data_IF_881920367549
#
_entry.id   IF_881920367549
#
_cell.length_a   1.000
_cell.length_b   1.000
_cell.length_c   1.000
_cell.angle_alpha   90.00
_cell.angle_beta   90.00
_cell.angle_gamma   90.00
#
_symmetry.space_group_name_H-M   'P 1'
#
loop_
_entity.id
_entity.type
_entity.pdbx_description
1 polymer ?
#
# COMPACT_ATOMS: atom_id res chain seq x y z
N UNK A 1 -18.18 -2.31 4.55
CA UNK A 1 -18.32 -0.84 4.16
C UNK A 1 -17.94 -0.10 5.59
N UNK A 2 -18.71 -0.54 6.94
CA UNK A 2 -18.72 0.46 8.03
C UNK A 2 -17.15 1.25 8.58
N UNK A 3 -16.60 -0.23 8.89
CA UNK A 3 -15.23 -0.18 9.28
C UNK A 3 -14.50 0.75 8.44
N UNK A 4 -13.97 0.54 7.40
CA UNK A 4 -13.23 1.33 6.40
C UNK A 4 -13.69 2.80 6.56
N UNK A 5 -15.00 3.39 6.17
CA UNK A 5 -15.56 4.59 6.18
C UNK A 5 -15.53 5.08 7.65
N UNK A 6 -15.33 4.69 9.06
CA UNK A 6 -15.24 5.29 10.19
C UNK A 6 -14.30 5.94 10.61
N UNK A 7 -12.53 5.90 9.91
CA UNK A 7 -11.65 6.08 9.70
C UNK A 7 -10.85 7.79 8.94
N UNK A 8 -12.19 7.39 8.04
CA UNK A 8 -12.11 8.46 7.03
C UNK A 8 -13.09 9.96 7.29
N UNK A 9 -14.10 9.91 8.24
CA UNK A 9 -15.51 10.53 8.24
C UNK A 9 -15.37 11.99 8.58
N UNK A 10 -14.04 11.82 9.12
CA UNK A 10 -13.50 13.51 9.99
C UNK A 10 -12.23 14.39 8.49
N UNK A 11 -12.28 13.85 7.62
CA UNK A 11 -11.77 14.20 5.90
C UNK A 11 -12.51 14.05 5.09
N UNK A 12 -13.03 15.48 4.91
CA UNK A 12 -14.15 15.62 3.30
C UNK A 12 -13.87 14.42 2.31
N UNK A 13 -14.81 13.82 1.10
CA UNK A 13 -15.20 13.34 0.20
C UNK A 13 -13.96 11.98 -0.17
N UNK A 14 -14.07 11.26 1.00
CA UNK A 14 -13.16 9.56 1.32
C UNK A 14 -14.10 9.11 -0.18
N UNK A 15 -15.47 9.18 -0.10
CA UNK A 15 -16.31 8.61 -1.40
C UNK A 15 -15.75 8.92 -2.68
N UNK A 16 -15.46 10.12 -2.88
CA UNK A 16 -15.28 10.83 -3.75
C UNK A 16 -13.82 10.54 -4.30
N UNK A 17 -12.67 10.73 -3.14
CA UNK A 17 -11.62 9.93 -3.69
C UNK A 17 -11.61 8.83 -3.66
N UNK A 18 -11.83 7.68 -3.46
CA UNK A 18 -12.40 6.34 -3.77
C UNK A 18 -12.92 6.18 -5.58
N UNK A 19 -13.88 6.70 -5.64
CA UNK A 19 -14.31 6.93 -6.72
C UNK A 19 -13.26 7.24 -7.95
N UNK A 20 -12.63 8.51 -7.58
CA UNK A 20 -11.48 8.76 -8.72
C UNK A 20 -10.72 8.25 -8.58
N UNK A 21 -10.21 6.92 -7.80
CA UNK A 21 -8.91 6.08 -7.66
C UNK A 21 -9.65 4.95 -8.56
N UNK A 22 -11.06 4.50 -8.45
CA UNK A 22 -11.55 3.62 -9.03
C UNK A 22 -11.27 3.78 -10.62
N UNK A 23 -12.19 5.06 -10.72
CA UNK A 23 -12.22 5.64 -12.19
C UNK A 23 -10.78 5.14 -13.21
N UNK A 24 -9.77 5.64 -12.32
CA UNK A 24 -8.22 5.60 -13.18
C UNK A 24 -8.21 4.42 -12.63
N UNK A 25 -8.51 3.13 -12.39
CA UNK A 25 -8.49 2.01 -12.28
C UNK A 25 -7.08 1.48 -11.11
N UNK A 26 -6.66 2.44 -9.97
CA UNK A 26 -5.97 2.09 -9.42
C UNK A 26 -6.18 1.47 -7.82
N UNK A 27 -7.48 1.29 -7.86
CA UNK A 27 -8.29 1.00 -6.91
C UNK A 27 -9.31 -0.16 -7.30
N UNK A 28 -9.88 -1.18 -7.01
CA UNK A 28 -10.98 -2.13 -6.91
C UNK A 28 -11.76 -2.14 -6.02
N UNK A 29 -12.86 -2.96 -6.07
CA UNK A 29 -13.60 -3.05 -4.74
C UNK A 29 -14.26 -4.73 -5.00
N UNK A 30 -13.31 -5.71 -3.98
CA UNK A 30 -14.01 -7.04 -4.62
C UNK A 30 -15.78 -7.24 -4.13
N UNK A 31 -16.38 -8.94 -4.49
CA UNK A 31 -17.44 -8.87 -4.06
C UNK A 31 -17.69 -8.99 -2.11
N UNK A 32 -16.72 -9.00 -1.78
CA UNK A 32 -17.18 -8.50 -0.50
C UNK A 32 -16.70 -7.10 0.12
N UNK A 33 -17.12 -6.07 -0.71
CA UNK A 33 -16.33 -5.11 -0.30
C UNK A 33 -14.97 -4.71 0.16
N UNK A 34 -13.84 -5.02 -0.05
CA UNK A 34 -12.35 -5.42 -0.15
C UNK A 34 -11.58 -4.61 -1.25
N UNK A 35 -10.76 -3.58 -0.68
CA UNK A 35 -10.15 -2.76 -1.35
C UNK A 35 -9.10 -3.59 -1.86
N UNK A 36 -9.00 -3.37 -3.17
CA UNK A 36 -7.71 -4.03 -4.02
C UNK A 36 -7.54 -3.22 -4.95
N UNK A 37 -5.58 -3.26 -4.52
CA UNK A 37 -4.93 -1.97 -4.99
C UNK A 37 -4.69 -2.86 -6.77
N UNK A 38 -4.96 -2.62 -7.83
CA UNK A 38 -4.33 -3.53 -8.73
C UNK A 38 -2.87 -3.65 -8.55
N UNK A 39 -2.28 -4.94 -9.42
CA UNK A 39 -0.92 -5.84 -8.99
C UNK A 39 0.28 -4.53 -9.24
N UNK A 40 0.05 -4.21 -10.72
CA UNK A 40 1.70 -3.12 -10.85
C UNK A 40 1.36 -1.78 -10.33
N UNK A 41 0.13 -1.30 -9.34
CA UNK A 41 0.34 -0.12 -8.88
C UNK A 41 1.38 -0.98 -7.47
N UNK A 42 0.91 -1.93 -6.75
CA UNK A 42 1.42 -2.64 -5.92
C UNK A 42 2.97 -2.59 -6.05
N UNK A 43 3.31 -2.89 -7.32
CA UNK A 43 4.69 -2.92 -7.94
C UNK A 43 5.39 -1.84 -7.65
N UNK A 44 5.25 -0.91 -8.66
CA UNK A 44 5.18 0.73 -8.47
C UNK A 44 6.03 0.98 -7.17
N UNK A 45 4.40 0.83 -6.31
CA UNK A 45 4.64 1.74 -5.00
C UNK A 45 5.78 0.86 -4.46
N UNK A 46 5.92 -0.35 -4.27
CA UNK A 46 7.00 -1.22 -3.59
C UNK A 46 8.94 -1.00 -4.29
N UNK A 47 8.72 -0.99 -5.86
CA UNK A 47 9.74 -0.12 -6.48
C UNK A 47 10.15 1.53 -5.80
N UNK A 48 8.90 2.18 -5.90
CA UNK A 48 9.38 3.60 -5.01
C UNK A 48 9.91 3.78 -4.14
N UNK A 49 9.41 2.29 -2.80
CA UNK A 49 10.34 2.70 -1.33
C UNK A 49 11.47 1.77 -1.76
N UNK A 50 11.72 0.68 -2.47
CA UNK A 50 12.85 -0.31 -2.59
C UNK A 50 14.11 1.36 -3.56
N UNK A 51 13.58 1.94 -4.00
CA UNK A 51 14.56 2.83 -4.87
C UNK A 51 14.76 4.36 -3.74
N UNK A 52 14.17 4.38 -3.10
CA UNK A 52 14.22 5.97 -2.30
C UNK A 52 15.31 5.08 -0.65
N UNK A 53 15.19 3.99 -0.79
CA UNK A 53 16.25 2.89 0.15
C UNK A 53 17.56 2.92 -0.31
N UNK A 54 17.62 3.25 -1.86
CA UNK A 54 19.07 2.67 -2.30
C UNK A 54 19.51 1.16 -2.77
N UNK A 55 18.27 0.50 -2.58
CA UNK A 55 18.01 -0.59 -2.86
C UNK A 55 18.60 -1.44 -1.55
N UNK A 56 18.95 -0.85 -0.28
CA UNK A 56 19.09 -1.75 0.82
C UNK A 56 17.66 -1.78 1.83
N UNK A 57 17.52 -2.76 2.34
CA UNK A 57 16.15 -2.96 2.93
C UNK A 57 16.38 -2.09 4.04
N UNK A 58 17.35 -2.21 5.31
CA UNK A 58 17.30 -1.42 6.01
C UNK A 58 16.89 0.05 6.06
N UNK A 59 16.92 0.82 4.95
CA UNK A 59 16.82 2.07 5.21
C UNK A 59 14.95 2.11 3.90
N UNK A 60 14.34 1.16 3.74
CA UNK A 60 12.94 0.86 3.31
C UNK A 60 12.11 1.40 4.25
N UNK A 61 10.89 2.23 4.12
CA UNK A 61 10.09 2.68 5.55
C UNK A 61 9.18 1.72 5.38
N UNK A 62 8.83 0.48 4.84
CA UNK A 62 8.58 -0.61 4.80
C UNK A 62 8.79 -1.79 4.20
N UNK A 63 8.84 -2.69 4.73
CA UNK A 63 9.39 -4.13 4.30
C UNK A 63 7.84 -4.93 4.29
N UNK A 64 7.85 -5.97 3.20
CA UNK A 64 7.21 -6.85 2.85
C UNK A 64 7.69 -7.75 2.29
N UNK A 65 8.71 -8.20 1.65
CA UNK A 65 9.12 -9.19 1.14
C UNK A 65 10.01 -9.79 2.05
N UNK A 66 10.08 -11.52 2.53
CA UNK A 66 10.33 -12.45 3.49
C UNK A 66 12.02 -12.42 3.69
N UNK A 67 12.76 -12.10 2.12
CA UNK A 67 13.89 -12.54 2.41
C UNK A 67 14.84 -10.73 2.98
N UNK A 68 14.47 -9.52 2.31
CA UNK A 68 14.15 -8.41 2.86
C UNK A 68 14.02 -8.17 4.47
N UNK A 69 12.65 -8.95 4.69
CA UNK A 69 12.83 -8.77 6.37
C UNK A 69 13.75 -9.29 7.32
N UNK A 70 14.00 -11.18 7.02
CA UNK A 70 15.03 -11.56 7.47
C UNK A 70 16.55 -11.01 7.37
N UNK A 71 16.59 -10.16 6.24
CA UNK A 71 17.81 -9.63 6.12
C UNK A 71 18.37 -8.77 7.27
N UNK A 72 17.17 -7.26 7.67
CA UNK A 72 16.58 -6.60 8.70
C UNK A 72 16.69 -7.44 10.16
N UNK A 73 16.28 -8.18 10.50
CA UNK A 73 16.64 -8.90 11.01
C UNK A 73 17.59 -9.43 11.87
N UNK A 74 18.32 -10.34 10.92
CA UNK A 74 19.67 -11.39 10.96
C UNK A 74 20.72 -9.92 11.47
N UNK A 75 20.81 -8.82 10.74
CA UNK A 75 22.10 -7.85 11.00
C UNK A 75 21.80 -7.04 11.92
N UNK A 76 20.80 -6.61 12.52
CA UNK A 76 20.28 -6.39 14.16
C UNK A 76 20.91 -6.79 15.15
N UNK A 77 21.72 -8.68 15.13
CA UNK A 77 22.44 -9.00 16.11
C UNK A 77 23.74 -8.54 16.33
#
# INVERSE_FOLDING_TARGET
KEEALFFWEDHYAADSAINALESKSLLTMDVDNRFRMHGRIQDMGRWIVKEAGDLNPHMYSRLWDRDDVSKVLEDAK
#
